data_IF_310513036491
#
_entry.id   IF_310513036491
#
_cell.length_a   1.000
_cell.length_b   1.000
_cell.length_c   1.000
_cell.angle_alpha   90.00
_cell.angle_beta   90.00
_cell.angle_gamma   90.00
#
_symmetry.space_group_name_H-M   'P 1'
#
loop_
_entity.id
_entity.type
_entity.pdbx_description
1 polymer ?
#
# COMPACT_ATOMS: atom_id res chain seq x y z
N UNK A 1 2.13 -5.98 -13.48
CA UNK A 1 2.38 -7.91 -14.58
C UNK A 1 3.42 -8.12 -14.44
N UNK A 2 4.63 -6.95 -15.27
CA UNK A 2 5.69 -7.21 -15.56
C UNK A 2 6.86 -6.89 -14.56
N UNK A 3 6.26 -6.55 -13.25
CA UNK A 3 7.31 -6.85 -12.19
C UNK A 3 8.56 -5.80 -12.12
N UNK A 4 8.38 -4.55 -13.00
CA UNK A 4 8.87 -3.55 -12.58
C UNK A 4 8.15 -2.22 -11.46
N UNK A 5 9.16 -1.58 -11.45
CA UNK A 5 9.32 -0.39 -10.65
C UNK A 5 8.89 1.22 -10.73
N UNK A 6 8.22 1.71 -10.47
CA UNK A 6 7.47 2.79 -10.55
C UNK A 6 8.58 4.16 -10.37
N UNK A 7 9.33 4.91 -11.13
CA UNK A 7 9.71 5.78 -10.47
C UNK A 7 9.17 7.24 -10.05
N UNK A 8 9.20 6.55 -8.96
CA UNK A 8 8.20 7.72 -7.74
C UNK A 8 8.23 9.10 -8.00
N UNK A 9 9.45 9.55 -7.68
CA UNK A 9 9.87 11.21 -7.61
C UNK A 9 10.02 11.55 -8.76
N UNK A 10 9.90 11.33 -9.86
CA UNK A 10 9.98 11.82 -11.35
C UNK A 10 8.33 11.78 -11.37
N UNK A 11 7.72 10.74 -10.99
CA UNK A 11 5.99 11.12 -11.18
C UNK A 11 5.58 12.52 -10.51
N UNK A 12 6.55 12.37 -9.28
CA UNK A 12 6.01 13.55 -8.19
C UNK A 12 6.49 14.58 -8.42
N UNK A 13 7.43 14.52 -8.93
CA UNK A 13 8.22 15.85 -9.83
C UNK A 13 7.27 16.57 -11.26
N UNK A 14 6.86 16.01 -11.90
CA UNK A 14 5.64 16.16 -12.91
C UNK A 14 4.31 16.58 -12.44
N UNK A 15 3.54 15.75 -11.32
CA UNK A 15 2.29 15.86 -10.52
C UNK A 15 2.72 17.46 -10.04
N UNK A 16 3.94 17.49 -9.13
CA UNK A 16 3.84 19.08 -8.63
C UNK A 16 4.00 20.24 -9.20
N UNK A 17 4.79 20.16 -10.47
CA UNK A 17 5.02 21.07 -11.78
C UNK A 17 3.89 21.15 -12.36
N UNK A 18 2.46 20.56 -12.42
CA UNK A 18 1.29 20.48 -13.12
C UNK A 18 0.06 20.71 -12.45
N UNK A 19 0.61 21.01 -10.82
CA UNK A 19 -0.59 21.12 -9.75
C UNK A 19 -1.56 19.88 -9.90
N UNK A 20 -1.05 18.40 -10.42
CA UNK A 20 -1.82 17.26 -10.17
C UNK A 20 -1.87 17.20 -8.85
N UNK A 21 -2.58 16.00 -8.49
CA UNK A 21 -2.97 15.15 -7.73
C UNK A 21 -2.11 13.71 -7.83
N UNK A 22 -1.51 12.87 -6.77
CA UNK A 22 -0.79 11.77 -7.18
C UNK A 22 -2.01 10.68 -6.35
N UNK A 23 -1.97 9.62 -7.38
CA UNK A 23 -2.70 8.22 -6.35
C UNK A 23 -1.76 7.08 -6.57
N UNK A 24 -1.34 6.50 -5.62
CA UNK A 24 -0.49 5.30 -6.18
C UNK A 24 -1.25 4.05 -5.07
N UNK A 25 -1.37 3.29 -6.42
CA UNK A 25 -1.97 1.59 -6.12
C UNK A 25 -0.44 0.75 -5.57
N UNK A 26 -0.42 0.58 -3.87
CA UNK A 26 1.15 -0.35 -3.43
C UNK A 26 0.29 -1.93 -3.33
N UNK A 27 -0.64 -2.32 -4.02
CA UNK A 27 -1.00 -3.55 -3.86
C UNK A 27 -0.25 -4.71 -4.10
N UNK A 28 0.88 -4.27 -4.69
CA UNK A 28 1.68 -5.85 -5.07
C UNK A 28 3.22 -5.48 -4.24
N UNK A 29 2.72 -4.10 -3.32
CA UNK A 29 4.49 -4.17 -2.83
C UNK A 29 3.78 -3.71 -0.96
N UNK A 30 2.93 -3.50 -0.38
CA UNK A 30 2.59 -3.56 1.03
C UNK A 30 3.10 -5.02 1.47
N UNK A 31 3.61 -4.93 2.75
CA UNK A 31 4.10 -5.62 2.90
C UNK A 31 5.48 -6.51 2.95
N UNK A 32 5.46 -6.34 1.78
CA UNK A 32 7.06 -6.67 0.91
C UNK A 32 8.17 -5.88 0.32
N UNK A 33 7.96 -4.60 0.50
CA UNK A 33 9.20 -3.52 0.59
C UNK A 33 9.35 -2.52 0.98
N UNK A 34 10.04 -2.53 1.73
CA UNK A 34 9.82 -1.10 2.40
C UNK A 34 10.46 -1.65 4.02
N UNK A 35 11.53 -0.74 5.32
CA UNK A 35 11.50 -1.14 6.66
C UNK A 35 10.70 -1.76 7.24
N UNK A 36 9.31 -1.42 6.93
CA UNK A 36 8.22 -1.92 8.06
C UNK A 36 7.39 -2.35 6.84
N UNK A 37 7.20 -2.69 5.55
CA UNK A 37 6.47 -3.30 4.63
C UNK A 37 5.28 -2.44 4.60
N UNK A 38 5.63 -0.82 4.31
CA UNK A 38 5.04 0.20 3.74
C UNK A 38 5.00 0.46 2.31
N UNK A 39 5.78 -0.35 1.72
CA UNK A 39 5.67 -0.04 0.45
C UNK A 39 6.82 0.23 -0.41
N UNK A 40 6.94 0.20 -1.46
CA UNK A 40 8.06 1.37 -2.53
C UNK A 40 8.44 2.53 -2.29
N UNK A 41 7.21 3.15 -1.90
CA UNK A 41 7.09 4.56 -1.50
C UNK A 41 7.62 4.74 -0.26
N UNK A 42 7.84 4.01 1.10
CA UNK A 42 8.49 3.43 2.18
C UNK A 42 10.16 3.88 2.42
N UNK A 43 10.06 2.48 0.87
CA UNK A 43 11.51 2.16 0.21
C UNK A 43 12.32 3.50 -0.53
N UNK A 44 11.58 3.91 -0.83
CA UNK A 44 12.08 5.22 -1.64
C UNK A 44 11.87 6.54 -0.90
N UNK A 45 11.33 6.27 0.10
CA UNK A 45 11.35 7.47 0.82
C UNK A 45 10.42 8.62 0.50
N UNK A 46 9.22 8.23 -0.31
CA UNK A 46 8.18 9.18 -1.03
C UNK A 46 7.23 9.31 -0.77
N UNK A 47 7.04 8.29 0.19
CA UNK A 47 5.48 8.24 0.68
C UNK A 47 4.38 9.67 0.92
N UNK A 48 5.10 10.65 1.84
CA UNK A 48 5.28 11.86 2.02
C UNK A 48 4.83 12.89 1.25
N UNK A 49 5.00 12.66 -0.46
CA UNK A 49 4.88 13.01 -1.81
C UNK A 49 3.80 12.71 -2.24
N UNK A 50 3.14 11.58 -1.61
CA UNK A 50 2.37 11.07 -2.20
C UNK A 50 0.68 11.41 -1.61
N UNK A 51 -0.80 12.07 -2.85
CA UNK A 51 -1.64 12.56 -1.80
C UNK A 51 -2.65 11.22 -1.45
N UNK A 52 -2.85 10.14 -1.97
CA UNK A 52 -3.10 8.87 -1.87
C UNK A 52 -2.37 7.98 -2.22
N UNK A 53 -2.38 6.63 -1.01
CA UNK A 53 -1.63 5.53 -1.25
C UNK A 53 -3.13 4.39 -1.00
N UNK A 54 -3.21 3.60 -1.92
CA UNK A 54 -4.57 2.58 -1.93
C UNK A 54 -3.20 1.17 -1.90
N UNK A 55 -3.93 0.30 -0.99
CA UNK A 55 -2.92 -0.94 -0.46
C UNK A 55 -4.43 -2.09 -0.30
N UNK A 56 -4.16 -3.53 -0.99
CA UNK A 56 -4.84 -4.64 -0.41
C UNK A 56 -4.43 -4.89 1.11
N UNK A 57 -5.30 -5.91 1.37
CA UNK A 57 -5.66 -7.00 2.70
C UNK A 57 -5.07 -8.13 2.06
N UNK A 58 -5.57 -8.93 0.85
CA UNK A 58 -5.75 -9.53 0.32
C UNK A 58 -4.48 -10.47 -0.56
N UNK A 59 -3.56 -9.72 -0.37
CA UNK A 59 -1.62 -10.53 -0.98
C UNK A 59 -1.26 -10.56 0.25
N UNK A 60 0.20 -9.92 0.49
CA UNK A 60 0.95 -10.39 1.38
C UNK A 60 0.86 -10.02 3.16
N UNK A 61 -0.64 -9.62 3.08
CA UNK A 61 -1.01 -9.79 4.62
C UNK A 61 -2.32 -10.78 4.66
N UNK A 62 -2.37 -11.66 3.39
CA UNK A 62 -2.98 -13.03 3.72
C UNK A 62 -4.23 -12.90 4.19
N UNK A 63 -5.37 -11.58 3.97
CA UNK A 63 -6.96 -11.76 5.01
C UNK A 63 -7.46 -11.34 3.25
N UNK A 64 -8.55 -10.17 3.49
CA UNK A 64 -9.18 -9.82 2.77
C UNK A 64 -10.28 -8.70 2.93
N UNK A 65 -10.13 -7.36 2.30
CA UNK A 65 -9.99 -6.31 1.73
C UNK A 65 -9.02 -5.07 1.18
N UNK A 66 -9.75 -4.05 1.52
CA UNK A 66 -8.59 -2.73 0.66
C UNK A 66 -8.55 -1.65 1.66
N UNK A 67 -7.87 -0.67 1.53
CA UNK A 67 -8.14 0.45 2.36
C UNK A 67 -7.18 2.02 1.43
N UNK A 68 -7.36 3.06 1.49
CA UNK A 68 -6.90 4.04 1.22
C UNK A 68 -6.22 4.96 2.71
N UNK A 69 -5.28 5.56 2.08
CA UNK A 69 -4.29 6.70 3.20
C UNK A 69 -4.38 8.00 2.53
N UNK A 70 -4.42 8.78 3.35
CA UNK A 70 -4.44 10.38 2.57
C UNK A 70 -4.43 10.94 3.72
N UNK A 71 -4.91 12.24 3.46
CA UNK A 71 -5.31 13.50 4.41
C UNK A 71 -6.22 13.53 4.71
N UNK A 72 -7.10 13.91 6.31
CA UNK A 72 -7.92 13.72 6.79
C UNK A 72 -8.95 14.42 6.04
N UNK A 73 -8.74 15.16 4.74
CA UNK A 73 -10.03 15.89 3.86
C UNK A 73 -10.57 15.06 2.87
N UNK A 74 -9.39 14.36 2.37
CA UNK A 74 -9.65 13.32 1.36
C UNK A 74 -10.36 11.93 2.03
N UNK A 75 -9.90 11.67 2.98
CA UNK A 75 -10.26 10.57 3.78
C UNK A 75 -11.85 10.76 4.06
N UNK A 76 -11.84 12.18 4.54
CA UNK A 76 -13.49 12.65 5.06
C UNK A 76 -14.45 12.83 4.26
N UNK A 77 -14.08 13.32 2.87
CA UNK A 77 -14.93 13.80 1.98
C UNK A 77 -14.98 11.62 1.20
N UNK A 78 -14.10 11.23 0.73
CA UNK A 78 -14.71 9.62 -0.04
C UNK A 78 -15.35 8.86 1.12
N UNK A 79 -14.92 8.91 2.26
CA UNK A 79 -16.15 7.99 3.77
C UNK A 79 -17.38 8.68 3.38
N UNK A 80 -17.58 9.94 3.40
CA UNK A 80 -18.95 10.88 3.43
C UNK A 80 -19.36 11.05 1.80
N UNK A 81 -18.96 10.74 0.83
CA UNK A 81 -19.46 10.66 -0.92
C UNK A 81 -19.05 9.57 -1.90
N UNK A 82 -18.54 8.53 -1.31
CA UNK A 82 -18.03 7.32 -1.88
C UNK A 82 -19.16 6.04 -1.53
N UNK A 83 -20.32 6.08 -3.14
CA UNK A 83 -21.66 4.99 -2.56
C UNK A 83 -21.02 3.24 -2.60
N UNK A 84 -19.79 2.87 -3.14
CA UNK A 84 -18.86 1.81 -2.12
C UNK A 84 -18.52 1.62 -1.16
N UNK A 85 -18.20 2.68 -0.44
CA UNK A 85 -18.19 2.81 0.91
C UNK A 85 -19.29 2.28 1.92
N UNK A 86 -20.39 3.59 1.29
CA UNK A 86 -21.61 3.98 1.99
C UNK A 86 -22.38 2.42 2.11
N UNK A 87 -22.60 2.06 1.21
CA UNK A 87 -24.05 1.49 0.77
C UNK A 87 -23.21 0.00 0.41
N UNK A 88 -22.78 -0.46 1.32
CA UNK A 88 -22.09 -1.66 1.39
C UNK A 88 -21.66 -2.20 3.02
N UNK A 89 -21.91 -3.54 3.17
CA UNK A 89 -22.14 -4.36 4.54
C UNK A 89 -20.14 -4.20 4.97
N UNK A 90 -20.03 -3.54 5.96
CA UNK A 90 -18.42 -3.02 6.44
C UNK A 90 -17.84 -4.77 6.83
N UNK A 91 -16.54 -4.69 6.75
CA UNK A 91 -15.32 -6.13 6.42
C UNK A 91 -15.94 -6.48 8.19
N UNK A 92 -15.98 -7.99 8.31
CA UNK A 92 -16.17 -8.83 9.35
C UNK A 92 -15.23 -8.05 10.51
N UNK A 93 -15.56 -8.26 11.30
CA UNK A 93 -14.67 -8.14 12.92
C UNK A 93 -13.28 -8.89 12.83
N UNK A 94 -13.71 -10.48 12.43
CA UNK A 94 -12.42 -11.59 12.34
C UNK A 94 -11.47 -11.03 11.52
N UNK A 95 -11.75 -10.35 10.18
CA UNK A 95 -11.24 -10.41 8.91
C UNK A 95 -10.56 -9.16 9.68
N UNK A 96 -10.80 -8.29 10.63
CA UNK A 96 -10.34 -6.90 10.77
C UNK A 96 -9.25 -7.31 11.81
N UNK A 97 -9.64 -7.66 12.79
CA UNK A 97 -9.03 -8.52 13.43
C UNK A 97 -7.30 -9.14 12.79
N UNK A 98 -7.67 -10.33 12.24
CA UNK A 98 -6.70 -10.74 11.32
C UNK A 98 -5.72 -9.46 10.53
N UNK A 99 -6.28 -8.80 9.47
CA UNK A 99 -5.77 -8.10 9.18
C UNK A 99 -4.59 -7.45 9.90
N UNK A 100 -5.22 -6.63 11.11
CA UNK A 100 -4.51 -5.37 12.15
C UNK A 100 -3.38 -6.90 12.66
N UNK A 101 -3.59 -8.19 12.93
CA UNK A 101 -2.69 -8.81 13.50
C UNK A 101 -1.72 -8.72 12.13
N UNK A 102 -1.76 -9.25 11.26
CA UNK A 102 -0.79 -9.28 9.95
C UNK A 102 0.02 -8.69 9.91
N UNK A 103 -0.48 -6.90 9.39
CA UNK A 103 -0.03 -5.65 9.39
C UNK A 103 1.34 -5.79 10.34
N UNK A 104 0.70 -6.22 11.97
CA UNK A 104 1.22 -5.56 12.66
C UNK A 104 2.98 -6.67 12.71
N UNK A 105 2.44 -7.67 12.35
CA UNK A 105 3.64 -8.90 12.54
C UNK A 105 4.55 -8.38 11.20
N UNK A 106 3.94 -7.91 10.33
CA UNK A 106 5.08 -7.76 8.88
C UNK A 106 5.99 -6.82 9.24
N UNK A 107 5.00 -5.37 10.12
CA UNK A 107 5.93 -4.57 10.02
C UNK A 107 7.64 -4.97 11.32
N UNK A 108 7.09 -5.53 11.93
CA UNK A 108 8.44 -6.12 12.82
C UNK A 108 9.45 -7.23 11.80
N UNK A 109 9.23 -8.15 11.19
CA UNK A 109 9.98 -9.48 11.04
C UNK A 109 10.34 -9.14 9.37
N UNK A 110 11.24 -8.33 9.11
CA UNK A 110 11.96 -8.13 8.02
C UNK A 110 12.52 -9.05 7.20
N UNK A 111 13.01 -10.12 8.24
CA UNK A 111 13.58 -11.31 7.73
C UNK A 111 12.71 -11.68 6.67
N UNK A 112 11.21 -12.06 6.81
CA UNK A 112 10.54 -12.24 5.51
C UNK A 112 10.71 -11.89 4.38
N UNK A 113 10.44 -10.88 4.10
CA UNK A 113 10.70 -9.62 3.20
C UNK A 113 12.46 -10.01 2.67
N UNK A 114 13.20 -10.38 3.13
CA UNK A 114 14.32 -10.88 2.65
C UNK A 114 14.50 -11.59 2.21
N UNK A 115 13.90 -13.09 3.00
CA UNK A 115 13.87 -14.40 2.02
C UNK A 115 13.06 -14.09 0.93
N UNK A 116 11.84 -13.45 0.56
CA UNK A 116 11.00 -13.83 -0.41
C UNK A 116 12.27 -12.96 -1.10
N UNK A 117 12.87 -11.58 -1.43
CA UNK A 117 14.02 -11.16 -2.17
C UNK A 117 14.56 -11.92 -2.87
N UNK A 118 15.50 -12.83 -1.31
CA UNK A 118 16.36 -13.94 -2.15
C UNK A 118 15.79 -14.78 -2.85
N UNK A 119 14.65 -15.52 -2.78
CA UNK A 119 14.37 -16.62 -3.67
C UNK A 119 13.93 -16.09 -4.75
N UNK A 120 13.15 -14.93 -5.03
CA UNK A 120 12.57 -13.95 -6.19
C UNK A 120 13.71 -13.75 -7.11
N UNK A 121 15.05 -13.37 -6.46
CA UNK A 121 16.29 -13.14 -7.30
C UNK A 121 16.92 -14.55 -7.90
N UNK A 122 17.23 -15.42 -6.73
CA UNK A 122 17.63 -16.70 -6.89
C UNK A 122 17.01 -17.52 -8.23
N UNK A 123 15.57 -17.28 -8.49
CA UNK A 123 14.61 -17.93 -9.62
C UNK A 123 15.33 -17.04 -10.96
N UNK A 124 15.33 -15.86 -10.65
CA UNK A 124 15.53 -14.96 -11.95
C UNK A 124 17.30 -15.36 -12.52
N UNK A 125 17.62 -15.86 -12.03
CA UNK A 125 19.10 -16.18 -12.53
C UNK A 125 19.25 -18.07 -12.86
#
# INVERSE_FOLDING_TARGET
MDGDIAPLHDICDVAQKHGAMTYLDEVHAVGMYGDTGGGVSERDQAAERIDIIEGTLAKAFGIMGGYITGNENIIDVVRSFAPSFIFTTSLSPVLAAGALASVRYLKQNQELRDCHQERAARLKT
#
